data_IF_227250164132
#
_entry.id   IF_227250164132
#
_cell.length_a   1.000
_cell.length_b   1.000
_cell.length_c   1.000
_cell.angle_alpha   90.00
_cell.angle_beta   90.00
_cell.angle_gamma   90.00
#
_symmetry.space_group_name_H-M   'P 1'
#
loop_
_entity.id
_entity.type
_entity.pdbx_description
1 polymer ?
#
# COMPACT_ATOMS: atom_id res chain seq x y z
N UNK A 1 1.70 -15.40 -6.14
CA UNK A 1 1.38 -13.58 -5.64
C UNK A 1 0.55 -13.44 -4.98
N UNK A 2 0.54 -13.04 -3.49
CA UNK A 2 -0.73 -13.08 -2.43
C UNK A 2 -1.06 -12.12 -2.84
N UNK A 3 -2.24 -12.03 -2.91
CA UNK A 3 -3.02 -10.77 -3.01
C UNK A 3 -3.23 -10.37 -1.11
N UNK A 4 -2.45 -9.23 -0.75
CA UNK A 4 -2.42 -9.44 0.16
C UNK A 4 -3.48 -8.25 0.46
N UNK A 5 -4.56 -8.15 1.58
CA UNK A 5 -5.66 -7.64 1.76
C UNK A 5 -5.36 -6.52 3.17
N UNK A 6 -5.74 -5.74 2.52
CA UNK A 6 -5.75 -4.51 3.87
C UNK A 6 -6.41 -3.93 4.41
N UNK A 7 -7.56 -4.09 5.60
CA UNK A 7 -8.66 -3.48 6.24
C UNK A 7 -8.06 -2.20 6.44
N UNK A 8 -9.08 -1.42 6.08
CA UNK A 8 -8.90 0.18 6.33
C UNK A 8 -9.74 0.75 7.55
N UNK A 9 -8.75 0.95 8.95
CA UNK A 9 -9.77 1.51 10.24
C UNK A 9 -10.58 2.78 10.30
N UNK A 10 -10.31 3.62 8.85
CA UNK A 10 -10.79 4.54 8.84
C UNK A 10 -12.22 4.46 8.05
N UNK A 11 -12.60 3.84 7.00
CA UNK A 11 -13.47 3.33 6.17
C UNK A 11 -13.96 1.88 6.36
N UNK A 12 -13.30 1.26 7.35
CA UNK A 12 -14.44 -0.12 7.40
C UNK A 12 -13.85 -0.93 6.45
N UNK A 13 -13.64 -0.44 4.84
CA UNK A 13 -13.16 -1.38 4.04
C UNK A 13 -11.96 -2.14 3.89
N UNK A 14 -12.26 -3.29 3.11
CA UNK A 14 -10.70 -4.75 3.09
C UNK A 14 -10.34 -3.94 1.68
N UNK A 15 -9.21 -3.73 1.59
CA UNK A 15 -8.82 -2.86 0.04
C UNK A 15 -7.36 -4.12 -0.71
N UNK A 16 -7.59 -4.45 -1.33
CA UNK A 16 -6.48 -5.31 -2.20
C UNK A 16 -5.13 -4.82 -2.64
N UNK A 17 -4.53 -5.14 -2.50
CA UNK A 17 -2.93 -4.23 -2.66
C UNK A 17 -2.95 -3.64 -4.20
N UNK A 18 -3.31 -4.89 -5.19
CA UNK A 18 -3.53 -4.08 -6.40
C UNK A 18 -4.60 -2.97 -6.53
N UNK A 19 -5.66 -3.05 -6.18
CA UNK A 19 -6.49 -1.85 -6.00
C UNK A 19 -6.12 -0.52 -4.50
N UNK A 20 -5.11 -0.84 -3.79
CA UNK A 20 -4.71 -0.07 -2.66
C UNK A 20 -4.19 1.23 -3.88
N UNK A 21 -4.02 2.90 -4.07
CA UNK A 21 -3.45 3.51 -3.90
C UNK A 21 -2.23 3.81 -3.26
N UNK A 22 -0.83 3.75 -4.65
CA UNK A 22 0.68 3.46 -4.26
C UNK A 22 1.19 4.73 -4.29
N UNK A 23 0.98 5.43 -3.11
CA UNK A 23 2.45 7.05 -3.06
C UNK A 23 3.03 6.68 -3.09
N UNK A 24 4.13 7.27 -4.06
CA UNK A 24 5.36 7.12 -4.72
C UNK A 24 6.49 6.85 -3.40
N UNK A 25 7.71 6.71 -3.96
CA UNK A 25 9.13 5.91 -2.95
C UNK A 25 9.33 7.15 -1.85
N UNK A 26 9.50 6.62 -0.93
CA UNK A 26 9.95 7.63 0.07
C UNK A 26 11.12 7.54 -0.20
N UNK A 27 11.65 8.94 -0.49
CA UNK A 27 13.12 9.68 -0.68
C UNK A 27 14.23 8.21 -0.26
N UNK A 28 15.09 8.41 -1.58
CA UNK A 28 16.10 7.65 -1.64
C UNK A 28 16.05 6.06 -1.01
N UNK A 29 15.04 5.64 -0.60
CA UNK A 29 14.87 4.40 -0.10
C UNK A 29 14.79 3.63 -1.17
N UNK A 30 14.74 3.36 -2.21
CA UNK A 30 14.86 2.04 -2.84
C UNK A 30 13.94 1.30 -2.48
N UNK A 31 12.68 0.93 -2.95
CA UNK A 31 11.74 -0.29 -2.85
C UNK A 31 10.70 -0.01 -1.48
N UNK A 32 10.73 1.10 -1.01
CA UNK A 32 9.74 1.20 0.04
C UNK A 32 8.24 1.75 -0.30
N UNK A 33 7.45 1.59 -0.63
CA UNK A 33 6.39 2.16 -0.93
C UNK A 33 5.08 2.20 -0.10
N UNK A 34 4.13 3.21 -0.14
CA UNK A 34 3.49 3.23 1.22
C UNK A 34 1.69 3.15 0.47
N UNK A 35 0.88 1.95 0.82
CA UNK A 35 -0.49 1.56 0.51
C UNK A 35 -1.43 2.95 0.99
N UNK A 36 -2.15 3.47 0.13
CA UNK A 36 -3.80 4.35 0.72
C UNK A 36 -4.87 3.72 0.23
N UNK A 37 -5.32 4.11 1.14
CA UNK A 37 -6.76 3.01 0.89
C UNK A 37 -7.60 4.79 -0.19
N UNK A 38 -7.60 3.77 -1.57
CA UNK A 38 -8.35 4.44 -2.87
C UNK A 38 -9.67 5.20 -2.55
N UNK A 39 -10.27 5.02 -1.47
CA UNK A 39 -11.74 5.03 -1.47
C UNK A 39 -11.51 6.76 -0.22
N UNK A 40 -10.74 6.55 0.94
CA UNK A 40 -10.51 7.75 1.80
C UNK A 40 -9.31 8.25 1.90
N UNK A 41 -8.35 7.71 1.28
CA UNK A 41 -6.88 8.21 1.29
C UNK A 41 -5.71 8.09 2.15
N UNK A 42 -6.62 6.98 3.50
CA UNK A 42 -5.92 6.91 4.57
C UNK A 42 -5.12 6.37 4.29
N UNK A 43 -3.95 5.50 4.99
CA UNK A 43 -2.55 5.21 5.19
C UNK A 43 -2.97 3.56 5.44
N UNK A 44 -2.97 2.60 4.94
CA UNK A 44 -3.15 1.15 5.12
C UNK A 44 -1.69 0.42 5.82
N UNK A 45 -1.08 0.47 4.93
CA UNK A 45 0.39 -0.35 5.30
C UNK A 45 1.51 0.42 4.46
N UNK A 46 2.41 -0.10 5.07
CA UNK A 46 3.99 0.47 4.12
C UNK A 46 4.41 -0.94 3.77
N UNK A 47 4.81 -1.09 2.59
CA UNK A 47 5.58 -2.39 1.83
C UNK A 47 6.53 -2.18 1.60
N UNK A 48 7.59 -3.09 1.65
CA UNK A 48 8.47 -3.37 0.96
C UNK A 48 8.36 -4.16 -0.56
N UNK A 49 8.88 -3.64 -1.69
CA UNK A 49 8.45 -3.94 -2.89
C UNK A 49 10.12 -3.54 -4.16
N UNK A 50 10.64 -3.59 -3.06
CA UNK A 50 11.92 -3.88 -4.05
C UNK A 50 12.15 -5.18 -4.61
N UNK A 51 12.01 -4.75 -6.05
CA UNK A 51 12.45 -6.20 -6.82
C UNK A 51 14.04 -6.63 -6.32
N UNK A 52 13.62 -7.98 -6.11
CA UNK A 52 14.95 -8.74 -5.79
C UNK A 52 15.39 -8.83 -7.08
N UNK A 53 16.63 -8.84 -7.61
CA UNK A 53 17.36 -8.91 -8.86
C UNK A 53 17.12 -9.97 -9.72
#
# INVERSE_FOLDING_TARGET
>A
MTDARFDCDTCGRTVARAEADVSGTFGDLEGWQTLCCPHCGARLRTVFVGSEE
#
